data_IF_760389679960
#
_entry.id   IF_760389679960
#
_cell.length_a   1.000
_cell.length_b   1.000
_cell.length_c   1.000
_cell.angle_alpha   90.00
_cell.angle_beta   90.00
_cell.angle_gamma   90.00
#
_symmetry.space_group_name_H-M   'P 1'
#
loop_
_entity.id
_entity.type
_entity.pdbx_description
1 polymer ?
#
# COMPACT_ATOMS: atom_id res chain seq x y z
N UNK A 1 -6.20 -8.37 -8.73
CA UNK A 1 -5.87 -9.62 -8.94
C UNK A 1 -4.46 -9.31 -8.87
N UNK A 2 -3.42 -8.53 -8.44
CA UNK A 2 -2.00 -7.83 -8.54
C UNK A 2 -1.61 -8.41 -6.80
N UNK A 3 -0.72 -8.94 -6.23
CA UNK A 3 -0.27 -9.24 -4.99
C UNK A 3 0.04 -8.06 -4.50
N UNK A 4 -0.55 -7.80 -3.31
CA UNK A 4 -0.46 -6.78 -2.68
C UNK A 4 -0.44 -7.28 -1.04
N UNK A 5 0.39 -6.61 -0.34
CA UNK A 5 -0.18 -7.01 1.05
C UNK A 5 -1.18 -6.91 2.30
N UNK A 6 -2.47 -6.29 1.52
CA UNK A 6 -3.77 -6.06 2.13
C UNK A 6 -4.58 -5.71 0.81
N UNK A 7 -4.98 -6.63 -0.10
CA UNK A 7 -5.38 -6.13 -0.88
C UNK A 7 -7.11 -5.78 -0.90
N UNK A 8 -7.61 -6.53 0.27
CA UNK A 8 -9.05 -6.81 0.98
C UNK A 8 -9.29 -5.45 1.50
N UNK A 9 -8.34 -4.36 1.89
CA UNK A 9 -8.48 -3.29 2.22
C UNK A 9 -9.49 -2.45 1.08
N UNK A 10 -8.51 -2.37 -0.13
CA UNK A 10 -9.26 -1.97 -1.07
C UNK A 10 -10.60 -2.08 -1.69
N UNK A 11 -10.93 -3.73 -1.39
CA UNK A 11 -12.00 -4.04 -1.94
C UNK A 11 -12.84 -3.76 -0.77
N UNK A 12 -12.82 -3.78 0.28
CA UNK A 12 -14.17 -3.38 1.17
C UNK A 12 -14.38 -2.11 1.58
N UNK A 13 -13.48 -1.11 1.30
CA UNK A 13 -14.06 -0.03 0.52
C UNK A 13 -14.48 0.19 0.18
N UNK A 14 -14.34 0.01 -0.97
CA UNK A 14 -15.49 0.53 -2.13
C UNK A 14 -16.72 -0.46 -2.26
N UNK A 15 -16.70 -1.91 -1.60
CA UNK A 15 -17.97 -2.48 -0.93
C UNK A 15 -19.13 -1.94 0.00
N UNK A 16 -18.11 -1.65 1.22
CA UNK A 16 -18.85 -0.65 2.07
C UNK A 16 -19.52 1.12 1.02
N UNK A 17 -18.76 1.30 0.78
CA UNK A 17 -19.17 3.01 0.08
C UNK A 17 -20.29 2.80 -1.01
N UNK A 18 -20.45 1.35 -1.74
CA UNK A 18 -21.17 1.15 -2.81
C UNK A 18 -22.74 0.42 -1.70
N UNK A 19 -22.32 -0.45 -1.03
CA UNK A 19 -23.58 -0.54 0.07
C UNK A 19 -23.72 1.09 0.58
N UNK A 20 -23.50 1.63 1.05
CA UNK A 20 -23.20 2.75 1.45
C UNK A 20 -24.62 3.94 0.79
N UNK A 21 -24.57 3.45 -0.97
CA UNK A 21 -25.04 4.14 -1.76
C UNK A 21 -24.30 4.87 -2.88
N UNK A 22 -23.01 4.87 -2.62
CA UNK A 22 -22.26 5.36 -3.91
C UNK A 22 -21.90 4.89 -5.01
N UNK A 23 -21.91 5.31 -5.76
CA UNK A 23 -21.92 5.44 -7.39
C UNK A 23 -20.28 5.47 -7.37
N UNK A 24 -19.44 4.73 -8.03
CA UNK A 24 -17.74 4.74 -8.10
C UNK A 24 -17.41 4.50 -9.65
N UNK A 25 -16.26 5.20 -9.74
CA UNK A 25 -15.79 5.21 -11.56
C UNK A 25 -14.65 4.91 -10.60
N UNK A 26 -14.05 4.01 -11.14
CA UNK A 26 -12.44 3.37 -10.84
C UNK A 26 -11.84 3.23 -12.05
N UNK A 27 -10.76 3.85 -11.76
CA UNK A 27 -9.57 4.19 -13.07
C UNK A 27 -8.08 3.26 -12.59
N UNK A 28 -7.98 1.93 -12.86
CA UNK A 28 -6.57 1.49 -12.56
C UNK A 28 -5.81 1.03 -13.82
N UNK A 29 -5.02 0.72 -13.64
CA UNK A 29 -4.07 0.14 -14.32
C UNK A 29 -4.53 -1.53 -15.21
N UNK A 30 -3.71 -2.48 -16.02
CA UNK A 30 -3.97 -4.02 -15.81
C UNK A 30 -2.81 -4.10 -14.79
N UNK A 31 -3.98 -5.48 -14.19
CA UNK A 31 -3.01 -5.84 -13.13
C UNK A 31 -0.98 -6.60 -14.20
N UNK A 32 0.13 -6.07 -13.76
CA UNK A 32 0.88 -6.60 -13.90
C UNK A 32 1.97 -6.69 -12.86
N UNK A 33 1.65 -6.60 -11.45
CA UNK A 33 3.05 -6.70 -10.68
C UNK A 33 2.13 -8.18 -10.01
N UNK A 34 3.23 -8.91 -9.46
CA UNK A 34 2.94 -10.36 -8.74
C UNK A 34 1.79 -11.20 -9.21
N UNK A 35 1.84 -10.93 -10.64
CA UNK A 35 0.51 -11.72 -11.57
C UNK A 35 0.81 -12.86 -12.79
N UNK A 36 0.32 -14.09 -12.42
CA UNK A 36 1.18 -14.71 -13.63
C UNK A 36 0.60 -14.12 -15.10
N UNK A 37 1.03 -14.81 -15.86
CA UNK A 37 0.95 -14.56 -17.68
C UNK A 37 -0.46 -14.75 -17.72
N UNK A 38 -1.23 -15.93 -17.33
CA UNK A 38 -2.61 -16.43 -17.80
C UNK A 38 -3.75 -14.98 -17.53
N UNK A 39 -2.98 -15.00 -15.71
CA UNK A 39 -3.75 -13.51 -15.61
C UNK A 39 -3.92 -12.49 -16.23
N UNK A 40 -2.75 -11.84 -17.02
CA UNK A 40 -2.36 -10.95 -17.69
C UNK A 40 -3.09 -10.91 -19.30
N UNK A 41 -3.32 -12.15 -19.21
CA UNK A 41 -3.91 -12.31 -20.59
C UNK A 41 -5.59 -12.28 -20.25
N UNK A 42 -5.81 -12.60 -19.57
CA UNK A 42 -7.22 -12.62 -18.70
C UNK A 42 -7.20 -11.03 -19.20
N UNK A 43 -6.69 -10.20 -18.44
CA UNK A 43 -7.51 -9.08 -17.88
C UNK A 43 -6.68 -8.38 -19.45
N UNK A 44 -6.46 -9.04 -20.42
CA UNK A 44 -5.81 -8.01 -21.70
C UNK A 44 -7.47 -7.56 -22.00
N UNK A 45 -8.36 -8.04 -22.33
CA UNK A 45 -9.61 -7.98 -22.82
C UNK A 45 -10.44 -7.87 -21.97
N UNK A 46 -10.57 -7.25 -20.43
CA UNK A 46 -11.52 -7.41 -19.10
C UNK A 46 -11.26 -5.67 -19.29
N UNK A 47 -11.12 -4.63 -20.32
CA UNK A 47 -11.29 -3.34 -19.98
C UNK A 47 -12.34 -2.26 -18.87
N UNK A 48 -13.55 -3.29 -19.13
CA UNK A 48 -14.47 -2.64 -18.30
C UNK A 48 -15.06 -3.86 -16.98
N UNK A 49 -15.03 -3.94 -15.75
CA UNK A 49 -15.79 -4.38 -15.07
C UNK A 49 -16.77 -3.64 -14.43
N UNK A 50 -17.94 -4.31 -14.84
CA UNK A 50 -19.12 -4.04 -13.31
C UNK A 50 -19.17 -5.02 -12.45
N UNK A 51 -19.29 -4.31 -10.75
CA UNK A 51 -19.49 -5.13 -9.57
C UNK A 51 -20.75 -4.53 -8.75
N UNK A 52 -21.23 -5.06 -7.70
CA UNK A 52 -22.05 -4.38 -6.79
C UNK A 52 -22.89 -3.68 -7.41
N UNK A 53 -24.06 -4.61 -8.70
CA UNK A 53 -25.35 -4.87 -9.09
C UNK A 53 -24.87 -3.14 -10.12
N UNK A 54 -23.90 -3.00 -10.41
CA UNK A 54 -23.20 -1.86 -11.37
C UNK A 54 -23.17 -0.32 -10.42
N UNK A 55 -22.85 -0.37 -9.34
CA UNK A 55 -22.68 0.77 -8.65
C UNK A 55 -20.81 0.39 -8.72
N UNK A 56 -20.17 -0.22 -9.01
CA UNK A 56 -18.53 -0.08 -8.92
C UNK A 56 -18.29 -0.62 -10.56
N UNK A 57 -17.82 0.48 -11.34
CA UNK A 57 -17.03 0.46 -12.64
C UNK A 57 -15.64 0.44 -12.86
N UNK A 58 -14.82 -0.33 -13.07
CA UNK A 58 -13.84 -0.54 -12.78
C UNK A 58 -13.43 -0.09 -14.63
N UNK A 59 -12.62 1.03 -14.99
CA UNK A 59 -12.06 0.93 -16.04
C UNK A 59 -10.98 0.82 -15.82
N UNK A 60 -10.03 -0.03 -16.71
CA UNK A 60 -8.61 -0.71 -17.17
C UNK A 60 -8.05 -0.24 -18.05
N UNK A 61 -6.80 0.41 -17.80
CA UNK A 61 -5.91 1.00 -19.37
C UNK A 61 -4.88 0.13 -19.39
N UNK A 62 -4.39 0.31 -20.79
CA UNK A 62 -2.76 -1.02 -20.54
C UNK A 62 -1.55 0.15 -19.58
N UNK A 63 -0.77 -0.94 -19.43
CA UNK A 63 0.35 -0.47 -18.68
C UNK A 63 1.22 -1.54 -18.94
N UNK A 64 3.04 -1.26 -18.75
CA UNK A 64 3.69 -2.27 -18.97
C UNK A 64 4.06 -3.25 -17.73
N UNK A 65 4.99 -4.12 -18.00
CA UNK A 65 5.24 -4.70 -16.48
C UNK A 65 6.41 -4.01 -15.81
N UNK A 66 6.01 -4.09 -14.52
CA UNK A 66 6.94 -3.42 -13.67
C UNK A 66 8.79 -3.96 -13.21
N UNK A 67 9.62 -3.93 -13.59
CA UNK A 67 10.96 -4.66 -14.11
C UNK A 67 11.44 -3.98 -12.61
N UNK A 68 12.79 -4.36 -12.53
CA UNK A 68 13.05 -4.15 -11.47
C UNK A 68 14.30 -2.52 -11.64
N UNK A 69 14.17 -1.96 -12.42
CA UNK A 69 15.15 -0.56 -12.51
C UNK A 69 14.28 0.40 -12.23
N UNK A 70 14.35 0.77 -11.06
CA UNK A 70 13.90 1.91 -10.71
C UNK A 70 13.14 4.00 -11.35
N UNK A 71 14.25 3.67 -12.46
CA UNK A 71 14.15 4.63 -13.61
C UNK A 71 12.68 4.14 -14.37
N UNK A 72 12.12 2.64 -14.91
CA UNK A 72 11.38 2.60 -15.37
C UNK A 72 9.97 2.98 -14.71
N UNK A 73 10.36 1.95 -13.31
CA UNK A 73 9.22 2.35 -12.17
C UNK A 73 8.77 3.75 -12.21
N UNK A 74 9.71 4.53 -11.76
CA UNK A 74 9.27 5.91 -11.85
C UNK A 74 8.78 6.28 -13.38
N UNK A 75 8.78 5.89 -14.42
CA UNK A 75 8.58 6.48 -15.54
C UNK A 75 6.63 5.72 -15.89
N UNK A 76 6.58 4.71 -15.18
CA UNK A 76 5.34 3.96 -15.26
C UNK A 76 4.25 4.82 -14.36
N UNK A 77 4.94 5.28 -12.78
CA UNK A 77 3.93 5.90 -11.99
C UNK A 77 4.24 7.16 -13.04
N UNK A 78 4.31 8.47 -13.63
CA UNK A 78 4.51 9.21 -14.39
C UNK A 78 3.36 8.96 -15.53
N UNK A 79 3.42 7.68 -16.29
CA UNK A 79 2.88 7.52 -17.35
C UNK A 79 1.16 6.98 -16.76
N UNK A 80 0.74 6.56 -15.72
CA UNK A 80 -0.20 6.03 -14.89
C UNK A 80 -0.91 7.63 -14.46
N UNK A 81 -0.14 8.18 -13.86
CA UNK A 81 -0.54 9.53 -13.43
C UNK A 81 -1.51 10.44 -14.60
N UNK A 82 -0.09 10.63 -15.56
CA UNK A 82 -1.02 11.49 -16.73
C UNK A 82 -2.12 10.36 -16.89
N UNK A 83 -2.24 9.28 -17.62
CA UNK A 83 -3.80 8.58 -18.01
C UNK A 83 -5.01 8.65 -16.99
N UNK A 84 -4.59 8.11 -15.98
CA UNK A 84 -5.72 8.44 -14.68
C UNK A 84 -6.44 10.32 -14.67
N UNK A 85 -5.47 11.00 -14.99
CA UNK A 85 -5.41 12.56 -14.99
C UNK A 85 -6.35 12.99 -15.89
N UNK A 86 -5.99 12.09 -17.09
CA UNK A 86 -7.21 12.47 -18.83
C UNK A 86 -8.21 11.77 -18.09
N UNK A 87 -8.39 10.70 -17.88
CA UNK A 87 -9.82 9.96 -17.35
C UNK A 87 -10.49 10.93 -17.19
N UNK A 88 -9.84 11.34 -15.56
CA UNK A 88 -10.50 12.19 -14.39
C UNK A 88 -11.05 13.49 -15.16
N UNK A 89 -10.81 14.15 -16.26
CA UNK A 89 -10.55 15.29 -16.35
C UNK A 89 -12.40 15.11 -17.62
N UNK A 90 -12.19 13.86 -18.34
CA UNK A 90 -13.09 13.07 -18.99
C UNK A 90 -14.22 12.67 -18.40
N UNK A 91 -14.47 12.40 -17.07
CA UNK A 91 -15.51 11.99 -15.98
C UNK A 91 -16.13 12.90 -16.18
N UNK A 92 -17.50 12.30 -16.10
CA UNK A 92 -18.94 13.42 -16.18
C UNK A 92 -19.61 12.86 -15.02
N UNK A 93 -20.64 14.37 -14.49
CA UNK A 93 -21.57 13.65 -13.21
C UNK A 93 -20.57 13.58 -11.84
N UNK A 94 -19.58 13.88 -11.81
CA UNK A 94 -18.47 13.50 -10.62
C UNK A 94 -19.20 14.86 -9.39
N UNK A 95 -19.33 14.02 -8.57
CA UNK A 95 -19.63 14.76 -6.83
C UNK A 95 -18.54 14.95 -5.55
N UNK A 96 -17.28 13.97 -6.29
CA UNK A 96 -16.32 13.57 -5.08
C UNK A 96 -14.94 12.77 -5.91
N UNK A 97 -14.07 13.38 -5.85
CA UNK A 97 -12.80 12.56 -5.63
C UNK A 97 -12.29 11.74 -4.37
N UNK A 98 -11.98 10.53 -4.36
CA UNK A 98 -10.86 10.15 -4.21
C UNK A 98 -9.92 9.52 -3.64
N UNK A 99 -9.18 9.48 -3.67
CA UNK A 99 -7.32 9.16 -3.66
C UNK A 99 -6.79 8.63 -2.62
N UNK A 100 -6.23 7.17 -2.73
CA UNK A 100 -5.20 6.71 -2.28
C UNK A 100 -4.04 7.30 -2.32
N UNK A 101 -2.77 7.69 -1.03
CA UNK A 101 -1.43 8.08 -1.32
C UNK A 101 -0.49 7.45 -1.91
N UNK A 102 -0.71 6.08 -2.61
CA UNK A 102 -0.40 5.54 -3.70
C UNK A 102 -0.36 5.45 -4.80
N UNK A 103 0.56 5.45 -5.89
CA UNK A 103 2.19 6.12 -5.39
C UNK A 103 1.77 7.77 -4.97
N UNK A 104 3.06 8.37 -4.31
CA UNK A 104 2.65 9.38 -3.62
C UNK A 104 2.60 11.17 -4.17
N UNK A 105 2.45 10.83 -5.78
CA UNK A 105 2.07 11.69 -6.68
C UNK A 105 0.27 11.70 -6.97
N UNK A 106 -0.41 11.24 -6.64
CA UNK A 106 -1.87 10.95 -6.46
C UNK A 106 -2.33 12.24 -5.94
N UNK A 107 -2.16 12.49 -4.53
CA UNK A 107 -2.40 13.55 -3.88
C UNK A 107 -2.49 15.06 -5.04
N UNK A 108 -1.25 15.08 -5.88
CA UNK A 108 -1.08 16.28 -6.65
C UNK A 108 -2.18 16.12 -7.83
N UNK A 109 -2.59 15.03 -8.39
CA UNK A 109 -3.49 14.49 -9.06
C UNK A 109 -4.82 14.68 -8.44
N UNK A 110 -5.25 14.60 -7.11
CA UNK A 110 -6.62 14.76 -6.78
C UNK A 110 -6.52 16.51 -6.69
N UNK A 111 -5.42 17.00 -6.08
CA UNK A 111 -5.81 18.27 -6.08
C UNK A 111 -5.84 18.91 -7.24
N UNK A 112 -5.40 18.96 -8.55
CA UNK A 112 -5.75 19.38 -9.78
C UNK A 112 -7.21 19.37 -10.50
N UNK A 113 -7.43 17.71 -10.13
CA UNK A 113 -8.92 17.30 -10.45
C UNK A 113 -9.72 18.22 -10.05
N UNK A 114 -9.92 18.20 -8.66
CA UNK A 114 -10.71 19.00 -7.69
C UNK A 114 -10.52 20.78 -8.48
N UNK A 115 -9.97 21.28 -8.56
CA UNK A 115 -9.81 22.46 -9.03
C UNK A 115 -10.54 22.75 -10.09
N UNK A 116 -10.14 21.29 -11.06
CA UNK A 116 -11.00 21.91 -12.96
C UNK A 116 -12.48 21.50 -12.35
N UNK A 117 -12.60 20.65 -11.96
CA UNK A 117 -14.33 19.58 -11.73
C UNK A 117 -14.90 20.30 -10.80
N UNK A 118 -14.54 21.06 -9.47
CA UNK A 118 -14.80 22.39 -8.31
C UNK A 118 -15.70 21.13 -7.88
N UNK A 119 -14.95 20.13 -7.63
CA UNK A 119 -15.76 18.64 -6.58
C UNK A 119 -14.81 18.65 -5.00
N UNK A 120 -15.14 18.27 -4.25
CA UNK A 120 -14.39 17.94 -3.07
C UNK A 120 -13.63 16.80 -3.23
N UNK A 121 -12.17 16.88 -2.68
CA UNK A 121 -11.51 16.08 -2.92
C UNK A 121 -10.63 15.07 -1.13
N UNK A 122 -11.21 13.65 -1.32
CA UNK A 122 -10.57 13.28 -0.38
C UNK A 122 -9.58 12.18 -0.34
N UNK A 123 -8.64 12.50 0.23
CA UNK A 123 -7.17 11.82 -0.18
C UNK A 123 -7.24 10.97 1.29
N UNK A 124 -6.80 9.62 1.00
CA UNK A 124 -6.19 8.31 1.51
C UNK A 124 -5.41 8.42 2.35
N UNK A 125 -4.47 8.84 3.26
CA UNK A 125 -2.97 8.64 3.59
C UNK A 125 -2.97 7.14 4.32
N UNK A 126 -2.30 6.34 3.42
CA UNK A 126 -1.62 5.09 3.95
C UNK A 126 -0.73 5.11 4.07
N UNK A 127 0.53 6.26 3.02
CA UNK A 127 2.12 6.47 3.99
C UNK A 127 2.14 7.84 3.50
N UNK A 128 3.29 8.12 4.59
CA UNK A 128 3.66 9.85 4.47
C UNK A 128 4.95 9.62 4.31
N UNK A 129 4.98 10.30 3.10
CA UNK A 129 5.93 10.65 1.73
C UNK A 129 6.19 11.96 1.84
N UNK A 130 6.84 12.69 2.26
CA UNK A 130 8.93 11.52 1.42
C UNK A 130 9.45 10.85 2.76
N UNK A 131 8.82 11.05 4.29
CA UNK A 131 9.07 11.04 5.27
C UNK A 131 9.27 9.35 5.42
N UNK A 132 8.77 8.33 4.95
CA UNK A 132 9.04 7.12 5.21
C UNK A 132 9.96 6.70 4.45
N UNK A 133 10.32 7.59 2.99
CA UNK A 133 11.93 6.86 2.25
C UNK A 133 12.79 7.87 3.31
N UNK A 134 12.97 8.79 3.58
CA UNK A 134 14.07 9.41 4.35
C UNK A 134 13.99 7.97 5.51
N UNK A 135 13.83 7.56 6.34
CA UNK A 135 13.40 6.63 7.28
C UNK A 135 13.91 5.35 7.02
N UNK A 136 14.11 5.06 5.53
CA UNK A 136 14.08 3.39 5.54
C UNK A 136 15.43 3.75 4.60
N UNK A 137 16.49 5.14 4.52
CA UNK A 137 17.67 5.67 4.18
C UNK A 137 17.48 5.61 2.81
N UNK A 138 16.92 5.20 1.82
CA UNK A 138 16.56 5.78 0.35
C UNK A 138 16.75 6.34 -0.13
N UNK A 139 16.10 7.31 0.85
CA UNK A 139 16.47 9.06 0.24
C UNK A 139 17.12 9.89 1.59
N UNK A 140 18.16 10.91 0.97
CA UNK A 140 18.87 11.70 2.40
C UNK A 140 17.52 12.60 3.11
N UNK A 141 17.12 12.54 3.77
CA UNK A 141 16.13 13.69 4.67
C UNK A 141 17.10 14.88 3.84
N UNK A 142 16.15 16.19 4.13
CA UNK A 142 16.58 17.21 3.32
C UNK A 142 17.42 17.07 1.96
N UNK A 143 17.52 16.12 1.16
CA UNK A 143 18.35 16.29 -0.21
C UNK A 143 17.22 16.89 -1.20
N UNK A 144 17.18 16.89 -2.29
CA UNK A 144 16.54 17.05 -3.46
C UNK A 144 15.20 16.41 -3.42
N UNK A 145 15.27 15.29 -3.75
CA UNK A 145 13.79 14.43 -3.58
C UNK A 145 13.27 14.24 -2.69
N UNK A 146 13.68 14.51 -1.39
CA UNK A 146 12.89 14.60 -0.41
C UNK A 146 12.36 16.07 -0.50
N UNK A 147 13.04 17.24 -0.83
CA UNK A 147 12.55 18.41 -0.55
C UNK A 147 11.15 18.89 -1.40
N UNK A 148 11.13 18.09 -3.05
CA UNK A 148 10.53 17.99 -3.91
C UNK A 148 9.02 17.19 -3.37
N UNK A 149 9.24 16.04 -2.68
CA UNK A 149 8.33 15.14 -2.21
C UNK A 149 7.39 16.18 -1.09
N UNK A 150 8.00 17.00 -0.16
CA UNK A 150 7.91 17.76 0.41
C UNK A 150 6.38 18.69 -0.12
N UNK A 151 7.35 19.28 -1.07
CA UNK A 151 6.32 20.11 -1.71
C UNK A 151 5.39 20.01 -2.21
N UNK A 152 5.15 18.53 -2.99
CA UNK A 152 4.00 17.42 -3.67
C UNK A 152 3.08 17.05 -1.93
N UNK A 153 3.41 16.63 -1.37
CA UNK A 153 2.69 17.17 0.27
C UNK A 153 2.35 17.94 0.67
N UNK A 154 2.99 19.06 0.82
CA UNK A 154 2.05 20.33 1.41
C UNK A 154 1.27 20.67 0.69
N UNK A 155 1.60 20.73 -0.41
CA UNK A 155 0.59 20.96 -1.55
C UNK A 155 -0.67 19.93 -2.02
N UNK A 156 -0.59 18.78 -1.27
CA UNK A 156 -1.95 18.26 -1.55
C UNK A 156 -2.50 17.92 0.10
N UNK A 157 -2.06 18.51 1.16
CA UNK A 157 -2.65 18.76 2.37
C UNK A 157 -3.45 19.92 2.39
N UNK A 158 -2.68 20.82 1.91
CA UNK A 158 -3.52 22.14 1.40
C UNK A 158 -4.61 22.20 0.77
N UNK A 159 -4.78 21.36 -0.24
CA UNK A 159 -6.10 21.34 -0.97
C UNK A 159 -6.66 20.46 -0.73
N UNK A 160 -6.60 19.09 -0.34
CA UNK A 160 -7.55 18.09 0.29
C UNK A 160 -8.37 18.75 1.02
N UNK A 161 -10.07 18.45 1.35
CA UNK A 161 -11.16 18.67 1.76
C UNK A 161 -10.95 17.93 2.99
N UNK A 162 -10.68 16.71 3.25
CA UNK A 162 -10.67 15.75 4.09
C UNK A 162 -9.29 14.52 4.08
N UNK A 163 -8.40 14.36 4.86
CA UNK A 163 -7.57 13.44 5.10
C UNK A 163 -8.00 12.14 5.58
N UNK A 164 -8.03 11.38 5.52
CA UNK A 164 -8.00 10.21 6.15
C UNK A 164 -6.38 9.75 6.35
N UNK A 165 -6.53 9.21 8.14
CA UNK A 165 -5.12 8.55 8.38
C UNK A 165 -5.37 7.41 9.09
N UNK A 166 -4.50 6.29 8.58
CA UNK A 166 -4.47 4.97 9.43
C UNK A 166 -4.28 4.44 11.03
N UNK A 167 -3.84 5.96 11.54
CA UNK A 167 -3.45 6.00 12.98
C UNK A 167 -3.24 6.78 13.63
N UNK A 168 -3.31 7.46 15.07
CA UNK A 168 -2.97 8.91 16.02
C UNK A 168 -1.63 9.12 15.18
N UNK A 169 -0.99 8.06 15.20
CA UNK A 169 0.44 8.48 15.18
C UNK A 169 0.46 9.59 13.85
N UNK A 170 0.01 8.55 12.89
CA UNK A 170 -0.24 9.97 11.27
C UNK A 170 -0.86 10.90 11.60
N UNK A 171 -1.74 11.02 12.50
CA UNK A 171 -2.81 12.19 12.60
C UNK A 171 -1.33 13.40 13.34
N UNK A 172 -0.77 12.65 14.58
CA UNK A 172 0.04 13.69 15.16
C UNK A 172 0.80 14.28 14.11
N UNK A 173 1.45 13.73 13.65
CA UNK A 173 2.66 13.75 12.40
C UNK A 173 2.34 14.83 11.58
N UNK A 174 1.27 14.73 10.49
CA UNK A 174 0.62 15.97 9.50
C UNK A 174 -0.03 16.96 10.16
N UNK A 175 -0.34 16.89 11.74
CA UNK A 175 -0.87 18.29 12.67
C UNK A 175 0.33 18.99 11.97
N UNK A 176 1.54 18.17 13.07
CA UNK A 176 2.86 19.07 13.44
C UNK A 176 3.34 19.61 11.88
N UNK A 177 2.90 19.24 10.93
CA UNK A 177 2.91 19.70 9.61
C UNK A 177 1.94 21.15 8.96
N UNK A 178 1.05 21.44 10.07
CA UNK A 178 0.17 22.44 10.21
C UNK A 178 -0.82 22.12 9.11
N UNK A 179 -1.32 20.67 9.03
CA UNK A 179 -2.91 20.69 8.84
C UNK A 179 -3.51 20.36 9.98
N UNK A 180 -4.44 21.34 9.72
CA UNK A 180 -5.65 21.74 10.84
C UNK A 180 -6.24 20.41 11.14
N UNK A 181 -6.96 19.89 12.09
CA UNK A 181 -7.26 19.20 12.80
C UNK A 181 -8.71 18.44 12.12
N UNK A 182 -9.89 19.89 11.86
CA UNK A 182 -10.99 19.62 11.44
C UNK A 182 -11.02 18.66 9.97
N UNK A 183 -9.94 18.84 9.80
CA UNK A 183 -9.49 17.80 7.85
C UNK A 183 -8.98 16.84 8.44
N UNK A 184 -8.62 15.74 9.02
CA UNK A 184 -7.96 14.57 9.21
C UNK A 184 -9.21 13.55 10.12
N UNK A 185 -9.36 12.81 9.73
CA UNK A 185 -10.21 11.73 9.95
C UNK A 185 -9.18 10.53 10.52
N UNK A 186 -9.23 9.77 11.66
CA UNK A 186 -8.75 8.51 11.87
C UNK A 186 -9.69 7.43 11.38
N UNK A 187 -9.42 6.13 10.74
CA UNK A 187 -9.39 5.38 10.38
C UNK A 187 -8.76 4.38 10.21
N UNK A 188 -8.43 3.25 11.06
CA UNK A 188 -7.41 2.52 11.29
C UNK A 188 -7.70 1.15 9.97
N UNK A 189 -6.34 0.91 9.56
CA UNK A 189 -6.56 -0.96 8.75
C UNK A 189 -7.37 -1.94 9.49
N UNK A 190 -7.99 -2.49 8.92
CA UNK A 190 -8.72 -3.59 9.81
C UNK A 190 -8.04 -4.75 8.88
N UNK A 191 -8.50 -5.89 9.86
CA UNK A 191 -8.54 -7.40 9.06
C UNK A 191 -10.07 -8.21 9.48
N UNK A 192 -10.22 -8.91 8.59
CA UNK A 192 -11.53 -9.82 9.18
C UNK A 192 -11.26 -10.75 9.87
N UNK A 193 -11.67 -10.53 11.40
CA UNK A 193 -11.08 -11.61 12.71
C UNK A 193 -11.92 -12.73 12.40
N UNK A 194 -13.07 -12.74 11.33
CA UNK A 194 -13.55 -14.14 10.77
C UNK A 194 -12.53 -15.21 10.25
N UNK A 195 -11.91 -14.34 9.10
CA UNK A 195 -10.98 -15.05 8.79
C UNK A 195 -9.43 -15.46 9.29
N UNK A 196 -9.53 -14.83 10.65
CA UNK A 196 -7.88 -15.21 11.02
C UNK A 196 -8.76 -16.28 12.29
N UNK A 197 -8.50 -17.52 12.00
CA UNK A 197 -8.67 -18.73 13.27
C UNK A 197 -7.42 -18.88 14.02
N UNK A 198 -7.30 -18.92 15.46
CA UNK A 198 -6.79 -19.21 16.80
C UNK A 198 -6.72 -20.87 15.99
N UNK A 199 -5.96 -21.35 16.08
CA UNK A 199 -5.45 -23.03 15.77
C UNK A 199 -4.43 -23.32 17.13
N UNK A 200 -4.80 -23.97 17.62
CA UNK A 200 -3.88 -24.72 19.24
C UNK A 200 -2.77 -25.45 18.24
N UNK A 201 -1.80 -24.78 19.17
CA UNK A 201 -0.01 -25.48 19.24
C UNK A 201 -0.27 -26.99 18.57
N UNK A 202 -0.93 -27.81 19.04
CA UNK A 202 -0.93 -29.22 18.72
C UNK A 202 -1.51 -29.32 17.54
N UNK A 203 -2.43 -28.03 17.25
CA UNK A 203 -3.13 -28.84 16.05
C UNK A 203 -2.88 -28.37 14.76
N UNK A 204 -1.25 -27.21 15.14
CA UNK A 204 -0.62 -26.72 14.12
C UNK A 204 0.12 -27.57 12.70
N UNK A 205 -0.59 -27.67 11.60
CA UNK A 205 -0.03 -28.54 10.59
C UNK A 205 1.64 -27.51 10.50
N UNK A 206 2.00 -26.65 10.35
CA UNK A 206 2.96 -25.83 10.06
C UNK A 206 4.23 -26.87 10.61
N UNK A 207 3.98 -26.76 12.09
CA UNK A 207 5.19 -27.63 13.17
C UNK A 207 5.31 -29.01 11.99
N UNK A 208 4.79 -29.97 11.80
CA UNK A 208 4.83 -30.84 11.13
C UNK A 208 5.56 -30.97 9.69
N UNK A 209 5.16 -29.71 8.57
CA UNK A 209 5.63 -29.52 7.66
C UNK A 209 6.92 -29.01 7.42
N UNK A 210 7.18 -28.04 8.59
CA UNK A 210 8.20 -27.72 8.69
C UNK A 210 9.49 -28.16 9.78
N UNK A 211 8.95 -29.47 10.05
CA UNK A 211 10.03 -30.39 11.45
C UNK A 211 10.41 -29.34 12.89
N UNK A 212 9.21 -28.46 12.80
CA UNK A 212 9.58 -27.36 13.70
C UNK A 212 8.70 -28.11 15.44
N UNK A 213 10.39 -28.29 16.51
CA UNK A 213 9.89 -28.97 17.67
C UNK A 213 8.65 -28.03 18.53
N UNK A 214 7.90 -28.63 18.54
CA UNK A 214 6.51 -28.07 19.41
C UNK A 214 7.00 -27.90 21.15
N UNK A 215 8.11 -28.17 21.53
CA UNK A 215 8.44 -27.07 22.66
C UNK A 215 9.32 -26.44 22.63
N UNK A 216 9.95 -26.13 21.83
CA UNK A 216 10.49 -24.80 21.30
C UNK A 216 9.75 -23.69 21.73
N UNK A 217 10.23 -22.19 22.13
CA UNK A 217 9.71 -20.92 21.76
C UNK A 217 10.25 -20.54 20.63
N UNK A 218 9.35 -19.64 19.76
CA UNK A 218 9.30 -19.59 18.61
C UNK A 218 8.92 -17.59 18.40
N UNK A 219 10.27 -17.02 17.89
CA UNK A 219 10.19 -15.97 17.46
C UNK A 219 9.79 -15.59 16.31
N UNK A 220 8.32 -15.58 15.77
CA UNK A 220 8.50 -15.37 14.50
C UNK A 220 8.44 -13.98 13.70
N UNK A 221 9.20 -13.67 12.30
CA UNK A 221 8.84 -12.87 11.28
C UNK A 221 8.57 -13.68 9.99
N UNK A 222 7.31 -12.25 9.85
CA UNK A 222 5.90 -12.84 8.50
C UNK A 222 6.16 -11.36 8.11
N UNK A 223 6.74 -11.25 6.88
CA UNK A 223 6.31 -10.24 6.14
C UNK A 223 7.48 -10.08 4.55
N UNK A 224 7.69 -9.15 4.30
CA UNK A 224 8.48 -8.48 3.28
C UNK A 224 9.96 -8.51 3.90
N UNK A 225 10.81 -9.94 3.46
CA UNK A 225 12.32 -9.14 3.40
C UNK A 225 12.80 -8.62 2.87
N UNK A 226 13.04 -7.35 3.10
CA UNK A 226 13.05 -6.00 2.13
C UNK A 226 14.09 -5.41 2.87
N UNK A 227 14.91 -4.08 2.30
CA UNK A 227 15.95 -3.26 2.78
C UNK A 227 15.02 -2.49 3.95
N UNK A 228 13.96 -2.32 4.04
CA UNK A 228 13.44 -1.03 4.81
C UNK A 228 12.73 -1.56 6.24
N UNK A 229 13.16 -3.17 6.38
CA UNK A 229 12.60 -4.32 7.72
C UNK A 229 13.50 -4.13 8.58
N UNK A 230 14.66 -3.30 8.41
CA UNK A 230 16.14 -3.72 9.19
C UNK A 230 16.39 -5.38 9.94
N UNK A 231 15.77 -6.14 8.99
CA UNK A 231 16.24 -7.44 9.01
C UNK A 231 17.82 -7.68 9.70
N UNK A 232 18.59 -6.91 9.63
CA UNK A 232 19.58 -6.68 10.54
C UNK A 232 19.53 -6.61 11.90
N UNK A 233 19.12 -6.11 12.20
CA UNK A 233 18.80 -5.76 14.03
C UNK A 233 17.94 -7.41 14.49
N UNK A 234 17.09 -7.88 13.41
CA UNK A 234 16.23 -9.20 13.72
C UNK A 234 17.33 -10.07 13.60
N UNK A 235 18.86 -9.94 12.92
CA UNK A 235 19.54 -11.27 13.12
C UNK A 235 20.29 -10.66 13.91
N UNK A 236 20.63 -9.56 14.61
CA UNK A 236 21.43 -9.45 15.87
C UNK A 236 20.55 -9.77 17.27
N UNK A 237 19.90 -9.79 17.07
CA UNK A 237 19.33 -10.32 18.24
C UNK A 237 19.00 -12.01 18.35
N UNK A 238 18.70 -12.60 16.96
CA UNK A 238 19.24 -14.03 16.93
C UNK A 238 20.08 -14.52 17.43
N UNK A 239 21.51 -13.76 16.95
CA UNK A 239 22.77 -14.08 16.77
C UNK A 239 23.23 -14.08 19.05
N UNK A 240 22.58 -12.81 19.68
CA UNK A 240 22.56 -12.63 21.22
C UNK A 240 21.77 -13.71 21.82
N UNK A 241 20.95 -14.46 21.00
CA UNK A 241 20.06 -15.88 21.52
C UNK A 241 20.62 -17.02 21.10
N UNK A 242 21.39 -17.07 20.36
CA UNK A 242 21.77 -18.63 19.99
C UNK A 242 22.26 -19.70 20.75
N UNK A 243 23.05 -19.71 22.20
CA UNK A 243 22.94 -20.52 22.85
C UNK A 243 21.89 -20.71 23.58
N UNK A 244 20.92 -20.12 23.44
CA UNK A 244 19.60 -20.22 24.29
C UNK A 244 18.31 -21.90 23.46
N UNK A 245 18.97 -22.71 23.99
CA UNK A 245 18.65 -24.11 23.37
C UNK A 245 16.48 -23.37 23.09
N UNK A 246 16.41 -23.36 23.99
CA UNK A 246 14.23 -23.33 24.03
C UNK A 246 14.01 -22.16 23.32
N UNK A 247 14.55 -21.44 22.65
CA UNK A 247 14.15 -20.14 21.02
C UNK A 247 14.66 -20.60 19.96
N UNK A 248 13.83 -20.24 18.99
CA UNK A 248 14.17 -21.02 18.03
C UNK A 248 13.46 -19.32 16.82
N UNK A 249 14.14 -19.07 15.89
CA UNK A 249 13.76 -17.54 14.91
C UNK A 249 12.79 -18.86 13.43
N UNK A 250 11.74 -17.93 13.27
CA UNK A 250 11.58 -18.09 12.20
C UNK A 250 10.76 -17.04 11.14
N UNK A 251 11.74 -16.81 10.26
CA UNK A 251 11.59 -16.44 8.88
C UNK A 251 10.89 -16.59 7.98
N UNK A 252 9.49 -15.77 7.47
CA UNK A 252 8.76 -15.84 6.85
C UNK A 252 8.52 -14.99 5.41
N UNK A 253 8.59 -15.28 4.12
CA UNK A 253 8.82 -14.29 3.47
C UNK A 253 9.81 -14.08 2.44
N UNK A 254 8.99 -12.86 0.94
CA UNK A 254 10.18 -13.07 0.10
C UNK A 254 10.49 -11.15 0.23
N UNK A 255 11.51 -11.06 -0.66
CA UNK A 255 12.07 -9.50 -0.51
C UNK A 255 13.31 -9.46 -1.35
N UNK A 256 14.01 -8.28 -1.56
CA UNK A 256 15.02 -8.16 -2.18
C UNK A 256 16.81 -8.31 -1.07
N UNK A 257 15.95 -8.48 0.35
CA UNK A 257 17.40 -8.74 1.15
C UNK A 257 17.14 -10.43 1.15
N UNK A 258 16.46 -11.34 0.77
CA UNK A 258 16.58 -12.65 1.53
C UNK A 258 17.84 -13.14 1.58
N UNK A 259 18.70 -13.20 0.40
CA UNK A 259 19.52 -13.67 -0.09
C UNK A 259 20.91 -13.41 1.08
N UNK A 260 20.95 -12.27 1.60
CA UNK A 260 21.61 -11.59 2.36
C UNK A 260 21.52 -12.22 3.66
N UNK A 261 20.18 -12.55 3.95
CA UNK A 261 19.44 -12.88 5.15
C UNK A 261 19.91 -14.75 5.25
N UNK A 262 19.95 -14.93 4.10
CA UNK A 262 20.46 -16.60 3.89
C UNK A 262 21.80 -16.84 4.67
N UNK A 263 22.81 -16.28 3.87
CA UNK A 263 24.20 -16.53 4.00
C UNK A 263 24.56 -16.01 5.09
N UNK A 264 23.64 -15.63 6.11
CA UNK A 264 23.88 -15.27 8.00
C UNK A 264 23.51 -16.57 9.04
N UNK A 265 22.12 -16.80 7.97
CA UNK A 265 22.00 -18.04 8.69
C UNK A 265 22.56 -19.53 8.77
#
# INVERSE_FOLDING_TARGET
>A
PEQAASPYLGDNIREAMCNAGFILDLYAPMPTRGVSEEIRVEYKERKIEYKYDNKLVIHRFPMYSEGKNPINSALRYGICWCVQFGKGLCAKDIDLIYLASTPPIQGALGCLLKKIKRVPFVYNLQDIFPDSLAGTGLVRKDGLIWRIGRVVENFTYKHADKIIVISEGFKRNIMAKGVPEEKIVVVYNWVDQNAVKNVARKDNKLFDKYHLDRNKFYITYSGNIGLTQNMDLLLDVARSLEDNEEIQFVLIGEGAYKEQVKEVI
#
